data_IF_996476824485
#
_entry.id   IF_996476824485
#
_cell.length_a   1.000
_cell.length_b   1.000
_cell.length_c   1.000
_cell.angle_alpha   90.00
_cell.angle_beta   90.00
_cell.angle_gamma   90.00
#
_symmetry.space_group_name_H-M   'P 1'
#
loop_
_entity.id
_entity.type
_entity.pdbx_description
1 polymer ?
#
# COMPACT_ATOMS: atom_id res chain seq x y z
N UNK A 1 2.27 -17.91 -19.12
CA UNK A 1 1.70 -18.66 -18.01
C UNK A 1 3.07 -18.66 -17.01
N UNK A 2 4.21 -18.41 -17.25
CA UNK A 2 5.11 -18.25 -15.82
C UNK A 2 5.32 -16.91 -15.65
N UNK A 3 5.09 -15.71 -16.46
CA UNK A 3 5.09 -14.80 -15.85
C UNK A 3 3.94 -13.89 -14.91
N UNK A 4 2.84 -14.73 -15.33
CA UNK A 4 1.61 -13.90 -13.93
C UNK A 4 1.99 -14.69 -12.90
N UNK A 5 2.40 -16.21 -12.23
CA UNK A 5 2.86 -16.88 -11.34
C UNK A 5 4.06 -16.23 -10.91
N UNK A 6 4.74 -15.57 -11.42
CA UNK A 6 6.01 -14.78 -11.11
C UNK A 6 5.59 -13.51 -10.23
N UNK A 7 3.95 -13.16 -11.02
CA UNK A 7 3.98 -11.39 -10.36
C UNK A 7 2.77 -11.88 -8.79
N UNK A 8 2.22 -12.81 -9.04
CA UNK A 8 0.95 -13.97 -8.19
C UNK A 8 1.82 -13.74 -6.66
N UNK A 9 3.22 -14.69 -6.79
CA UNK A 9 3.83 -15.49 -5.76
C UNK A 9 4.99 -13.68 -5.20
N UNK A 10 4.73 -13.23 -5.91
CA UNK A 10 5.76 -11.65 -5.47
C UNK A 10 4.42 -10.58 -4.62
N UNK A 11 3.51 -10.27 -5.37
CA UNK A 11 2.24 -10.23 -4.69
C UNK A 11 2.14 -10.33 -2.93
N UNK A 12 2.12 -12.08 -2.91
CA UNK A 12 2.09 -12.97 -1.64
C UNK A 12 3.27 -12.52 -0.46
N UNK A 13 4.47 -12.56 -1.34
CA UNK A 13 5.71 -11.89 0.19
C UNK A 13 5.21 -10.56 -0.49
N UNK A 14 5.03 -10.24 -0.85
CA UNK A 14 4.80 -8.27 -0.47
C UNK A 14 3.86 -8.13 0.58
N UNK A 15 2.38 -8.74 0.77
CA UNK A 15 1.92 -9.02 1.50
C UNK A 15 2.27 -9.83 2.70
N UNK A 16 2.58 -10.47 2.98
CA UNK A 16 3.09 -11.28 3.93
C UNK A 16 4.26 -10.60 4.68
N UNK A 17 5.21 -9.59 3.68
CA UNK A 17 5.88 -8.93 4.55
C UNK A 17 5.24 -7.57 5.54
N UNK A 18 4.33 -7.19 4.45
CA UNK A 18 3.38 -6.25 5.38
C UNK A 18 2.72 -6.72 6.31
N UNK A 19 2.10 -7.90 6.39
CA UNK A 19 1.47 -8.56 7.41
C UNK A 19 2.75 -8.82 9.04
N UNK A 20 3.94 -8.99 8.70
CA UNK A 20 4.53 -8.75 9.37
C UNK A 20 5.30 -8.20 10.12
N UNK A 21 5.38 -6.92 9.25
CA UNK A 21 6.05 -5.41 10.01
C UNK A 21 4.82 -4.98 10.11
N UNK A 22 4.67 -3.86 11.30
CA UNK A 22 4.46 -2.42 11.86
C UNK A 22 3.88 -1.35 10.68
N UNK A 23 2.61 -1.37 10.42
CA UNK A 23 1.83 -1.16 9.51
C UNK A 23 1.73 0.82 10.07
N UNK A 24 2.29 1.51 10.67
CA UNK A 24 2.41 2.64 10.83
C UNK A 24 0.91 3.72 10.15
N UNK A 25 0.74 3.30 8.92
CA UNK A 25 -0.09 4.07 7.80
C UNK A 25 -1.73 3.33 8.42
N UNK A 26 -1.74 1.92 8.63
CA UNK A 26 -3.17 1.53 9.17
C UNK A 26 -3.24 1.89 10.93
N UNK A 27 -2.14 2.12 11.56
CA UNK A 27 -2.31 2.53 12.74
C UNK A 27 -3.29 3.96 12.80
N UNK A 28 -2.60 4.90 11.94
CA UNK A 28 -2.01 6.64 11.45
C UNK A 28 -3.45 6.93 11.07
N UNK A 29 -4.39 6.01 10.22
CA UNK A 29 -5.47 6.55 9.26
C UNK A 29 -6.67 6.46 9.64
N UNK A 30 -7.15 5.74 11.06
CA UNK A 30 -8.46 6.31 11.90
C UNK A 30 -8.40 7.81 12.65
N UNK A 31 -7.14 8.01 12.62
CA UNK A 31 -6.61 9.62 13.80
C UNK A 31 -7.15 10.59 13.16
N UNK A 32 -7.44 10.51 11.45
CA UNK A 32 -7.48 11.60 10.22
C UNK A 32 -8.63 11.39 9.75
N UNK A 33 -9.75 10.68 9.85
CA UNK A 33 -10.97 10.50 9.34
C UNK A 33 -11.69 11.76 9.64
N UNK A 34 -12.39 12.08 8.62
CA UNK A 34 -13.52 12.93 8.67
C UNK A 34 -14.66 12.91 9.57
N UNK A 35 -15.61 13.61 9.61
CA UNK A 35 -16.93 13.31 10.54
C UNK A 35 -17.99 12.63 9.56
N UNK A 36 -18.11 12.84 8.68
CA UNK A 36 -18.83 12.57 7.20
C UNK A 36 -18.18 11.14 6.60
N UNK A 37 -18.69 9.99 6.63
CA UNK A 37 -18.12 8.67 6.39
C UNK A 37 -18.76 8.20 5.49
N UNK A 38 -19.32 8.48 4.44
CA UNK A 38 -20.38 7.27 3.70
C UNK A 38 -19.48 6.82 2.19
N UNK A 39 -18.55 7.85 2.01
CA UNK A 39 -17.78 6.95 0.92
C UNK A 39 -16.03 7.29 1.14
N UNK A 40 -14.84 6.10 0.99
CA UNK A 40 -13.81 6.09 0.96
C UNK A 40 -13.11 5.73 -0.23
N UNK A 41 -12.56 5.87 -0.93
CA UNK A 41 -11.20 5.21 -1.59
C UNK A 41 -10.00 5.61 -1.20
N UNK A 42 -9.45 4.04 -1.25
CA UNK A 42 -7.89 3.86 -1.45
C UNK A 42 -7.24 3.67 -2.71
N UNK A 43 -6.66 4.67 -3.11
CA UNK A 43 -5.40 4.73 -4.55
C UNK A 43 -4.45 3.70 -4.34
N UNK A 44 -4.29 3.07 -5.27
CA UNK A 44 -2.68 2.14 -5.29
C UNK A 44 -3.00 0.96 -4.01
N UNK A 45 -4.19 0.71 -3.45
CA UNK A 45 -4.73 -0.26 -2.28
C UNK A 45 -3.69 -1.45 -1.91
N UNK A 46 -3.17 -2.32 -3.11
CA UNK A 46 -2.20 -3.46 -3.24
C UNK A 46 -3.33 -4.64 -2.66
N UNK A 47 -2.95 -4.97 -1.62
CA UNK A 47 -3.23 -6.58 -1.35
C UNK A 47 -4.44 -5.59 -0.19
N UNK A 48 -5.13 -4.98 -0.19
CA UNK A 48 -6.40 -4.31 0.30
C UNK A 48 -6.05 -3.89 2.18
N UNK A 49 -4.82 -3.85 2.54
CA UNK A 49 -4.89 -3.40 3.89
C UNK A 49 -5.37 -2.51 4.54
N UNK A 50 -5.45 -1.26 3.90
CA UNK A 50 -6.01 -0.05 4.16
C UNK A 50 -7.13 0.11 3.99
N UNK A 51 -7.35 -0.29 2.82
CA UNK A 51 -9.15 -0.47 2.92
C UNK A 51 -9.83 -1.54 3.39
N UNK A 52 -9.06 -2.49 3.71
CA UNK A 52 -10.02 -3.56 5.17
C UNK A 52 -9.80 -2.69 6.38
N UNK A 53 -9.24 -1.76 7.02
CA UNK A 53 -8.97 -1.05 7.90
C UNK A 53 -10.07 0.38 7.81
N UNK A 54 -10.36 0.78 6.39
CA UNK A 54 -11.57 2.31 6.21
C UNK A 54 -12.79 1.31 5.85
N UNK A 55 -13.31 0.03 5.74
CA UNK A 55 -14.12 -0.61 5.63
C UNK A 55 -14.85 -0.89 7.30
N UNK A 56 -14.42 -0.20 7.92
CA UNK A 56 -14.41 -0.21 9.43
C UNK A 56 -15.23 1.22 10.41
N UNK A 57 -14.92 1.68 9.11
CA UNK A 57 -14.87 3.07 9.50
C UNK A 57 -16.08 3.53 8.16
N UNK A 58 -16.54 3.29 7.27
CA UNK A 58 -16.97 3.72 5.89
C UNK A 58 -18.39 2.68 5.52
N UNK A 59 -19.06 3.40 5.01
CA UNK A 59 -20.13 2.64 4.01
C UNK A 59 -19.99 2.37 2.57
N UNK A 60 -19.06 2.47 2.23
CA UNK A 60 -18.36 2.04 0.83
C UNK A 60 -17.05 2.79 0.79
N UNK A 61 -16.33 1.63 0.65
CA UNK A 61 -14.80 1.62 0.07
C UNK A 61 -14.67 1.29 -1.42
N UNK A 62 -14.12 1.76 -1.96
CA UNK A 62 -13.38 1.78 -3.28
C UNK A 62 -12.40 1.88 -3.06
N UNK A 63 -11.37 0.52 -3.75
CA UNK A 63 -10.18 0.04 -3.64
C UNK A 63 -9.54 -0.55 -4.78
N UNK A 64 -8.48 0.84 -5.37
CA UNK A 64 -7.82 0.34 -6.58
C UNK A 64 -6.49 0.25 -6.90
N UNK A 65 -6.01 -0.72 -7.33
CA UNK A 65 -4.80 -1.17 -8.15
C UNK A 65 -4.79 -1.29 -9.23
N UNK A 66 -2.98 -0.89 -9.93
CA UNK A 66 -2.97 -1.25 -11.76
C UNK A 66 -2.47 -2.29 -11.65
N UNK A 67 -2.33 -3.56 -10.96
CA UNK A 67 -1.86 -4.79 -10.85
C UNK A 67 -2.76 -6.35 -10.31
N UNK A 68 -3.59 -6.40 -11.41
CA UNK A 68 -4.45 -7.41 -11.34
C UNK A 68 -4.05 -8.53 -10.35
N UNK A 69 -2.96 -8.81 -10.28
CA UNK A 69 -2.14 -10.37 -8.79
C UNK A 69 -2.53 -9.34 -7.54
N UNK A 70 -2.73 -8.12 -7.47
CA UNK A 70 -2.87 -7.56 -6.14
C UNK A 70 -3.98 -7.55 -5.95
N UNK A 71 -5.12 -7.10 -7.13
CA UNK A 71 -6.46 -7.12 -6.79
C UNK A 71 -6.98 -8.46 -6.39
N UNK A 72 -6.62 -9.61 -7.28
CA UNK A 72 -6.97 -10.96 -6.77
C UNK A 72 -6.44 -11.29 -5.21
N UNK A 73 -5.51 -11.07 -4.73
CA UNK A 73 -5.09 -11.09 -3.40
C UNK A 73 -5.75 -10.46 -2.30
N UNK A 74 -6.09 -9.23 -2.78
CA UNK A 74 -7.08 -8.62 -1.68
C UNK A 74 -8.75 -8.72 -1.43
N UNK A 75 -9.58 -9.24 -3.10
CA UNK A 75 -10.15 -9.75 -2.58
C UNK A 75 -10.26 -11.29 -1.73
N UNK A 76 -9.40 -11.89 -1.99
CA UNK A 76 -9.42 -13.29 -1.18
C UNK A 76 -8.89 -13.27 -0.04
N UNK A 77 -7.70 -12.69 0.32
CA UNK A 77 -7.57 -12.14 1.69
C UNK A 77 -8.33 -11.44 2.63
N UNK A 78 -8.92 -10.62 2.10
CA UNK A 78 -9.91 -9.73 2.86
C UNK A 78 -11.05 -9.20 2.27
N UNK A 79 -11.88 -10.15 2.49
CA UNK A 79 -13.61 -9.81 1.55
C UNK A 79 -13.84 -9.21 2.79
N UNK A 80 -15.07 -8.25 2.07
CA UNK A 80 -15.71 -6.65 2.92
C UNK A 80 -16.89 -6.89 2.00
N UNK A 81 -17.97 -7.08 2.54
CA UNK A 81 -19.38 -6.70 1.37
C UNK A 81 -19.33 -4.98 1.10
N UNK A 82 -18.90 -4.19 2.04
CA UNK A 82 -18.66 -2.93 1.99
C UNK A 82 -17.41 -2.51 0.98
N UNK A 83 -16.32 -3.17 0.34
CA UNK A 83 -15.43 -2.98 -0.35
C UNK A 83 -15.37 -3.37 -1.79
N UNK A 84 -15.34 -2.42 -2.71
CA UNK A 84 -15.00 -2.80 -4.16
C UNK A 84 -13.81 -2.93 -4.33
N UNK A 85 -13.14 -4.05 -4.80
CA UNK A 85 -11.76 -4.16 -5.43
C UNK A 85 -12.02 -3.53 -6.96
N UNK A 86 -11.50 -2.79 -7.60
CA UNK A 86 -11.25 -2.94 -8.70
C UNK A 86 -9.32 -2.51 -9.64
N UNK A 87 -9.22 -3.03 -10.69
CA UNK A 87 -8.05 -3.23 -11.25
C UNK A 87 -8.29 -1.91 -11.92
N UNK A 88 -7.74 -0.81 -11.69
CA UNK A 88 -7.74 0.71 -12.47
C UNK A 88 -6.58 1.54 -11.63
N UNK A 89 -6.65 2.78 -12.65
CA UNK A 89 -5.44 3.79 -12.59
C UNK A 89 -6.35 4.81 -12.19
N UNK A 90 -5.18 5.57 -11.27
CA UNK A 90 -5.56 6.87 -10.00
C UNK A 90 -6.72 7.47 -11.32
N UNK A 91 -5.86 7.71 -12.31
CA UNK A 91 -6.76 9.12 -13.34
C UNK A 91 -8.02 8.83 -14.13
N UNK A 92 -8.72 7.25 -13.63
CA UNK A 92 -9.84 6.71 -13.95
C UNK A 92 -11.01 6.49 -13.48
N UNK A 93 -10.48 7.08 -12.38
CA UNK A 93 -11.64 7.42 -10.98
C UNK A 93 -11.87 8.08 -11.36
N UNK A 94 -13.48 8.62 -10.71
CA UNK A 94 -14.49 9.40 -10.80
C UNK A 94 -15.31 9.49 -9.94
N UNK A 95 -16.08 10.81 -9.55
CA UNK A 95 -16.98 10.88 -8.67
C UNK A 95 -16.55 11.62 -7.31
N UNK A 96 -17.00 11.65 -6.17
CA UNK A 96 -16.66 12.39 -4.93
C UNK A 96 -16.66 11.21 -3.94
N UNK A 97 -15.53 11.06 -3.03
CA UNK A 97 -14.74 10.56 -1.95
C UNK A 97 -14.93 11.93 -0.47
N UNK A 98 -15.94 10.90 1.09
CA UNK A 98 -15.49 11.72 1.67
C UNK A 98 -14.30 11.99 2.67
N UNK A 99 -13.44 10.81 2.39
CA UNK A 99 -12.03 10.04 2.21
C UNK A 99 -10.92 9.59 1.40
N UNK A 100 -10.38 10.18 0.71
CA UNK A 100 -9.11 9.80 -0.04
C UNK A 100 -8.00 9.37 0.19
N UNK A 101 -7.20 8.40 0.58
CA UNK A 101 -6.01 7.58 0.59
C UNK A 101 -5.10 7.16 -0.81
N UNK A 102 -3.88 7.49 -0.13
CA UNK A 102 -2.79 6.23 -1.15
C UNK A 102 -1.34 6.20 -0.02
N UNK A 103 -0.94 5.28 0.07
CA UNK A 103 0.15 4.91 0.64
C UNK A 103 1.43 4.08 -0.56
N UNK A 104 2.12 4.44 0.09
CA UNK A 104 3.38 3.83 -1.28
C UNK A 104 3.18 3.72 -2.81
N UNK A 105 2.43 4.68 -3.59
CA UNK A 105 2.13 4.35 -4.77
C UNK A 105 2.22 5.91 -5.49
N UNK A 106 2.30 6.83 -4.90
CA UNK A 106 2.39 8.42 -6.14
C UNK A 106 3.58 8.41 -6.45
N UNK A 107 5.00 7.82 -5.46
CA UNK A 107 6.38 7.67 -5.59
C UNK A 107 6.66 6.99 -7.34
N UNK A 108 5.91 6.04 -8.19
CA UNK A 108 5.59 5.20 -9.02
C UNK A 108 5.34 5.97 -10.33
N UNK A 109 4.50 7.31 -10.44
CA UNK A 109 3.66 8.10 -11.02
C UNK A 109 4.24 9.04 -11.78
N UNK A 110 4.24 8.72 -13.27
CA UNK A 110 4.97 9.86 -13.88
C UNK A 110 4.62 11.00 -13.85
N UNK A 111 3.25 11.48 -13.50
CA UNK A 111 3.15 13.15 -13.42
C UNK A 111 2.16 13.40 -12.25
N UNK A 112 3.17 13.51 -11.36
CA UNK A 112 2.54 13.68 -9.46
C UNK A 112 1.68 15.16 -9.51
N UNK A 113 2.05 16.03 -9.99
CA UNK A 113 1.35 17.06 -10.13
C UNK A 113 -0.09 16.97 -10.92
N UNK A 114 -0.20 16.26 -11.75
CA UNK A 114 -1.73 16.00 -12.18
C UNK A 114 -2.36 14.76 -11.85
N UNK A 115 -1.66 14.22 -11.10
CA UNK A 115 -1.98 12.85 -10.03
C UNK A 115 -2.61 13.48 -8.39
N UNK A 116 -1.96 14.91 -8.01
CA UNK A 116 -2.39 15.15 -7.02
C UNK A 116 -3.74 16.53 -7.41
N UNK A 117 -3.78 16.80 -8.81
CA UNK A 117 -4.58 17.49 -8.66
C UNK A 117 -6.17 16.82 -9.15
N UNK A 118 -5.79 15.52 -9.62
CA UNK A 118 -6.92 14.95 -9.82
C UNK A 118 -7.47 14.42 -8.25
N UNK A 119 -6.66 13.80 -7.44
CA UNK A 119 -7.01 13.55 -6.16
C UNK A 119 -7.83 14.49 -5.67
N UNK A 120 -7.44 15.34 -5.28
CA UNK A 120 -8.00 16.73 -5.29
C UNK A 120 -9.15 16.85 -5.39
N UNK A 121 -9.84 16.62 -6.88
CA UNK A 121 -10.69 16.49 -7.64
C UNK A 121 -12.22 15.55 -7.28
N UNK A 122 -11.26 14.10 -6.56
CA UNK A 122 -12.12 13.29 -5.76
C UNK A 122 -12.13 13.50 -4.38
N UNK A 123 -11.65 14.98 -4.01
CA UNK A 123 -12.39 15.19 -2.26
C UNK A 123 -13.47 15.68 -2.37
N UNK A 124 -14.95 14.90 -2.00
CA UNK A 124 -15.75 15.57 -1.85
C UNK A 124 -16.08 17.01 -0.91
N UNK A 125 -16.49 18.24 -0.79
CA UNK A 125 -16.97 18.99 0.23
C UNK A 125 -16.72 18.40 1.46
N UNK A 126 -16.01 19.20 2.22
CA UNK A 126 -15.47 18.69 3.83
C UNK A 126 -15.06 17.28 4.24
N UNK A 127 -14.81 16.97 2.96
CA UNK A 127 -13.70 15.60 3.36
C UNK A 127 -12.28 16.17 3.10
N UNK A 128 -11.35 15.13 3.21
CA UNK A 128 -9.92 15.14 3.31
C UNK A 128 -9.39 13.98 2.47
N UNK A 129 -8.15 14.12 1.90
CA UNK A 129 -7.33 13.73 1.76
C UNK A 129 -6.02 13.17 2.95
N UNK A 130 -5.57 12.26 2.70
CA UNK A 130 -4.41 11.50 3.56
C UNK A 130 -3.31 10.52 2.69
N UNK A 131 -2.24 11.11 2.75
CA UNK A 131 -1.53 10.75 1.60
C UNK A 131 0.00 10.34 2.82
N UNK A 132 0.43 8.86 2.32
CA UNK A 132 1.19 8.26 3.34
C UNK A 132 2.64 8.10 2.05
N UNK A 133 3.39 8.89 1.65
CA UNK A 133 4.61 8.30 1.12
C UNK A 133 6.11 8.46 0.83
N UNK A 134 7.04 7.67 0.27
CA UNK A 134 8.43 8.02 0.19
C UNK A 134 8.83 9.09 -0.69
N UNK A 135 9.21 10.18 0.19
CA UNK A 135 10.19 11.06 -0.40
C UNK A 135 11.56 10.95 0.19
N UNK A 136 12.58 10.87 -1.23
CA UNK A 136 13.92 11.20 -1.01
C UNK A 136 14.51 12.29 -2.08
N UNK A 137 15.29 13.40 -1.74
CA UNK A 137 15.99 14.42 -2.41
C UNK A 137 17.65 13.78 -2.61
N UNK A 138 17.41 12.83 -2.42
CA UNK A 138 18.51 11.40 -2.36
C UNK A 138 18.74 10.42 -3.42
N UNK A 139 19.79 9.91 -4.31
CA UNK A 139 19.64 9.15 -4.70
C UNK A 139 19.55 7.87 -3.66
N UNK A 140 19.08 6.87 -4.89
CA UNK A 140 19.02 5.75 -3.92
C UNK A 140 20.07 5.24 -2.82
N UNK A 141 20.09 4.84 -1.96
CA UNK A 141 21.26 4.41 -1.07
C UNK A 141 21.84 3.11 -1.92
N UNK A 142 23.06 2.57 -1.81
CA UNK A 142 23.22 1.88 -2.77
C UNK A 142 23.05 -0.04 -1.77
N UNK A 143 23.08 -0.86 -2.75
CA UNK A 143 22.19 -2.05 -1.83
C UNK A 143 23.22 -2.20 -0.53
N UNK A 144 24.18 -2.26 -0.68
CA UNK A 144 24.87 -2.51 1.19
C UNK A 144 24.17 -2.34 1.48
N UNK A 145 24.22 -0.89 1.82
CA UNK A 145 23.50 -0.22 2.59
C UNK A 145 22.26 -0.24 3.10
N UNK A 146 21.01 -0.28 2.29
CA UNK A 146 19.57 -1.30 2.49
C UNK A 146 20.14 -2.72 3.17
N UNK A 147 20.91 -3.52 2.28
CA UNK A 147 21.13 -4.73 3.16
C UNK A 147 21.98 -4.96 4.91
N UNK A 148 22.59 -3.78 4.86
CA UNK A 148 23.21 -3.91 6.15
C UNK A 148 21.84 -3.33 6.73
N UNK A 149 21.03 -2.32 6.53
CA UNK A 149 19.78 -2.00 7.43
C UNK A 149 18.72 -3.06 8.02
N UNK A 150 18.94 -3.98 7.11
CA UNK A 150 17.73 -5.23 7.31
C UNK A 150 18.30 -6.00 8.15
N UNK A 151 19.93 -6.22 7.98
CA UNK A 151 20.79 -7.25 9.23
C UNK A 151 20.60 -6.77 10.55
N UNK A 152 20.96 -5.52 10.36
CA UNK A 152 20.38 -4.59 11.79
C UNK A 152 18.51 -4.47 12.31
N UNK A 153 18.09 -4.88 11.58
CA UNK A 153 16.80 -5.49 11.87
C UNK A 153 16.30 -6.38 12.32
N UNK A 154 17.14 -7.63 11.48
CA UNK A 154 17.64 -9.08 11.69
C UNK A 154 17.84 -9.04 13.52
N UNK A 155 18.90 -8.60 13.80
CA UNK A 155 19.20 -8.47 15.35
C UNK A 155 18.73 -7.93 16.26
N UNK A 156 18.07 -7.01 15.97
CA UNK A 156 16.95 -6.31 16.74
C UNK A 156 15.80 -7.03 16.69
N UNK A 157 15.11 -8.09 16.01
CA UNK A 157 14.08 -8.33 15.24
C UNK A 157 14.85 -9.97 16.76
N UNK A 158 15.93 -10.40 16.84
CA UNK A 158 16.02 -11.33 17.50
C UNK A 158 16.43 -10.97 19.14
N UNK A 159 16.77 -10.38 19.27
CA UNK A 159 17.04 -9.20 20.25
C UNK A 159 15.65 -9.38 21.36
N UNK A 160 14.65 -9.05 20.41
CA UNK A 160 13.16 -9.04 20.76
C UNK A 160 12.52 -10.30 20.89
N UNK A 161 12.99 -11.32 20.49
CA UNK A 161 12.77 -12.59 20.18
C UNK A 161 11.51 -12.69 19.39
N UNK A 162 11.22 -11.98 18.06
CA UNK A 162 9.90 -12.25 17.49
C UNK A 162 10.53 -13.34 17.27
N UNK A 163 9.55 -14.49 16.57
CA UNK A 163 9.85 -15.79 15.81
C UNK A 163 9.83 -15.62 14.36
N UNK A 164 8.95 -14.48 13.52
CA UNK A 164 9.15 -14.42 12.43
C UNK A 164 11.15 -14.05 11.86
N UNK A 165 11.64 -13.41 13.26
CA UNK A 165 13.05 -12.67 12.71
C UNK A 165 13.57 -12.99 11.37
N UNK A 166 13.71 -14.77 10.90
CA UNK A 166 14.49 -14.82 10.08
C UNK A 166 13.27 -14.77 8.61
N UNK A 167 12.32 -15.15 8.84
CA UNK A 167 11.28 -15.22 7.54
C UNK A 167 10.88 -13.48 6.92
N UNK A 168 11.06 -12.28 8.29
CA UNK A 168 11.09 -11.01 8.23
C UNK A 168 12.44 -10.79 7.11
N UNK A 169 13.30 -11.09 7.47
CA UNK A 169 14.82 -10.91 6.53
C UNK A 169 14.77 -11.92 5.02
N UNK A 170 14.38 -12.82 5.30
CA UNK A 170 14.26 -13.54 4.19
C UNK A 170 13.34 -13.34 2.74
N UNK A 171 12.19 -12.61 3.05
CA UNK A 171 11.81 -11.79 2.55
C UNK A 171 12.02 -10.55 2.29
N UNK A 172 12.72 -9.29 2.93
CA UNK A 172 13.43 -8.01 3.24
C UNK A 172 14.42 -7.97 1.87
N UNK A 173 15.04 -9.10 1.97
CA UNK A 173 16.23 -9.57 1.19
C UNK A 173 16.55 -10.16 0.12
N UNK A 174 15.24 -10.14 -0.88
CA UNK A 174 14.55 -11.12 -1.90
C UNK A 174 15.37 -10.66 -2.84
N UNK A 175 15.39 -11.20 -4.25
CA UNK A 175 15.72 -11.12 -5.58
C UNK A 175 15.17 -9.70 -6.21
N UNK A 176 14.08 -9.11 -5.32
CA UNK A 176 13.66 -7.51 -5.72
C UNK A 176 13.93 -6.54 -5.68
N UNK A 177 15.28 -6.84 -4.65
CA UNK A 177 15.90 -5.70 -4.57
C UNK A 177 16.68 -5.06 -5.38
N UNK A 178 17.40 -6.32 -6.10
CA UNK A 178 18.10 -5.82 -7.20
C UNK A 178 16.97 -5.02 -8.87
N UNK A 179 15.92 -5.27 -8.58
CA UNK A 179 14.96 -4.61 -9.04
C UNK A 179 14.05 -3.49 -9.46
N UNK A 180 14.14 -3.00 -8.23
CA UNK A 180 13.93 -1.61 -8.05
C UNK A 180 14.96 -0.42 -7.85
N UNK A 181 15.90 -1.11 -8.91
CA UNK A 181 16.83 0.35 -8.90
C UNK A 181 17.54 0.35 -10.57
N UNK A 182 17.17 -0.04 -11.66
CA UNK A 182 16.70 0.02 -12.81
C UNK A 182 15.69 1.17 -13.37
#
# INVERSE_FOLDING_TARGET
>A
MERDQSFDHLAERYDRLGELTADHVADWLPTVLPDRRRRAIDLGCGAGRHALVLADYFDQVDAIDLSGPMIRLARHKRPRSNITYLESGILEMSGQYDFVTSSATLHHVADLSAVLRHIRSLVAVGGCAAIADTVSPRPANPHWWLYGGEVRKLVRNLIHRNPNAWEIFGLATGDWLDRSAR
#
